data_IF_255916180945
#
_entry.id   IF_255916180945
#
_cell.length_a   1.000
_cell.length_b   1.000
_cell.length_c   1.000
_cell.angle_alpha   90.00
_cell.angle_beta   90.00
_cell.angle_gamma   90.00
#
_symmetry.space_group_name_H-M   'P 1'
#
loop_
_entity.id
_entity.type
_entity.pdbx_description
1 polymer ?
#
# COMPACT_ATOMS: atom_id res chain seq x y z
N UNK A 1 -32.63 -16.43 -31.49
CA UNK A 1 -31.96 -16.68 -30.38
C UNK A 1 -32.41 -15.80 -29.33
N UNK A 2 -33.43 -16.41 -28.29
CA UNK A 2 -34.23 -15.62 -27.48
C UNK A 2 -33.39 -14.90 -26.45
N UNK A 3 -32.50 -13.78 -26.27
CA UNK A 3 -31.95 -13.22 -25.33
C UNK A 3 -32.86 -12.93 -23.80
N UNK A 4 -32.01 -13.61 -22.51
CA UNK A 4 -32.46 -14.12 -21.90
C UNK A 4 -32.30 -12.62 -20.87
N UNK A 5 -32.84 -12.16 -19.92
CA UNK A 5 -32.67 -10.80 -19.57
C UNK A 5 -30.57 -11.29 -18.95
N UNK A 6 -30.41 -10.18 -18.97
CA UNK A 6 -28.52 -10.38 -18.76
C UNK A 6 -28.37 -10.27 -17.93
N UNK A 7 -27.28 -11.59 -17.73
CA UNK A 7 -26.96 -12.48 -16.63
C UNK A 7 -26.13 -11.01 -15.80
N UNK A 8 -26.13 -11.00 -14.35
CA UNK A 8 -24.98 -10.04 -13.98
C UNK A 8 -23.81 -10.25 -14.54
N UNK A 9 -23.16 -9.15 -15.08
CA UNK A 9 -21.20 -9.14 -15.10
C UNK A 9 -20.66 -8.87 -14.39
N UNK A 10 -19.81 -9.53 -13.56
CA UNK A 10 -18.96 -9.74 -12.42
C UNK A 10 -17.69 -9.08 -13.19
N UNK A 11 -17.23 -8.05 -12.35
CA UNK A 11 -15.79 -7.27 -12.23
C UNK A 11 -14.66 -7.63 -11.13
N UNK A 12 -13.59 -7.91 -12.28
CA UNK A 12 -12.39 -8.41 -11.06
C UNK A 12 -11.85 -6.51 -11.02
N UNK A 13 -11.46 -6.16 -10.46
CA UNK A 13 -10.62 -4.87 -9.77
C UNK A 13 -8.87 -4.88 -10.76
N UNK A 14 -8.56 -5.63 -11.71
CA UNK A 14 -7.72 -5.96 -11.93
C UNK A 14 -7.70 -5.82 -13.70
N UNK A 15 -6.48 -4.87 -13.98
CA UNK A 15 -6.44 -4.85 -15.60
C UNK A 15 -5.28 -4.88 -16.17
N UNK A 16 -4.97 -5.71 -16.85
CA UNK A 16 -4.32 -6.36 -17.66
C UNK A 16 -3.20 -5.14 -18.50
N UNK A 17 -2.00 -5.47 -18.34
CA UNK A 17 -0.83 -4.19 -18.45
C UNK A 17 -0.31 -5.16 -20.20
N UNK A 18 0.27 -3.68 -20.71
CA UNK A 18 1.14 -4.28 -22.24
C UNK A 18 2.11 -2.94 -22.15
N UNK A 19 3.22 -3.41 -22.65
CA UNK A 19 4.33 -2.48 -22.97
C UNK A 19 4.90 -2.77 -24.11
N UNK A 20 4.92 -1.69 -25.00
CA UNK A 20 5.76 -2.00 -26.92
C UNK A 20 7.28 -0.87 -26.40
N UNK A 21 7.88 -2.01 -26.36
CA UNK A 21 9.51 -1.59 -26.70
C UNK A 21 10.03 -1.09 -25.64
N UNK A 22 10.16 -1.65 -24.40
CA UNK A 22 10.66 -1.47 -22.79
C UNK A 22 11.90 -1.05 -23.08
N UNK A 23 12.26 0.31 -22.42
CA UNK A 23 13.43 0.57 -22.43
C UNK A 23 13.91 0.03 -21.10
N UNK A 24 14.44 -1.19 -20.79
CA UNK A 24 14.88 -1.84 -20.02
C UNK A 24 16.04 -2.48 -20.09
N UNK A 25 16.48 -2.79 -18.91
CA UNK A 25 18.24 -2.73 -18.26
C UNK A 25 17.82 -3.77 -17.64
N UNK A 26 18.98 -4.37 -16.94
CA UNK A 26 19.49 -5.48 -15.92
C UNK A 26 20.62 -5.58 -15.76
N UNK A 27 20.74 -5.74 -14.05
CA UNK A 27 21.89 -6.27 -13.67
C UNK A 27 22.08 -6.95 -12.27
N UNK A 28 22.69 -7.84 -12.03
CA UNK A 28 23.38 -8.90 -10.59
C UNK A 28 23.90 -7.95 -10.25
N UNK A 29 24.35 -8.06 -8.76
CA UNK A 29 24.89 -8.62 -7.44
C UNK A 29 26.18 -9.15 -7.26
N UNK A 30 26.82 -9.42 -6.86
CA UNK A 30 28.12 -10.82 -6.62
C UNK A 30 28.47 -9.98 -5.41
N UNK A 31 28.84 -10.70 -4.05
CA UNK A 31 27.66 -11.66 -3.61
C UNK A 31 26.20 -11.52 -3.59
N UNK A 32 25.78 -12.36 -4.26
CA UNK A 32 23.87 -12.26 -4.46
C UNK A 32 23.37 -11.43 -3.01
N UNK A 33 22.69 -10.64 -3.51
CA UNK A 33 21.74 -9.96 -2.53
C UNK A 33 20.26 -10.83 -1.81
N UNK A 34 19.79 -10.61 -0.99
CA UNK A 34 18.56 -11.19 -0.70
C UNK A 34 17.34 -9.84 -0.88
N UNK A 35 16.11 -10.30 -1.05
CA UNK A 35 14.68 -9.79 -1.29
C UNK A 35 15.13 -8.40 -0.44
N UNK A 36 15.45 -8.58 0.81
CA UNK A 36 14.63 -7.51 1.41
C UNK A 36 16.41 -6.18 1.09
N UNK A 37 17.46 -6.61 0.96
CA UNK A 37 18.68 -6.03 0.85
C UNK A 37 18.19 -5.35 -0.75
N UNK A 38 17.98 -6.32 -1.68
CA UNK A 38 17.26 -5.83 -3.41
C UNK A 38 16.36 -4.64 -3.09
N UNK A 39 15.42 -5.14 -2.38
CA UNK A 39 14.27 -4.17 -2.28
C UNK A 39 14.89 -2.51 -2.14
N UNK A 40 15.33 -2.64 -0.83
CA UNK A 40 16.19 -1.54 -0.24
C UNK A 40 17.02 -0.55 -1.32
N UNK A 41 17.92 -1.38 -1.50
CA UNK A 41 18.87 -1.16 -2.61
C UNK A 41 18.39 -0.02 -4.03
N UNK A 42 17.09 -0.95 -4.52
CA UNK A 42 15.97 -0.62 -5.44
C UNK A 42 15.75 0.70 -4.87
N UNK A 43 14.93 1.11 -4.04
CA UNK A 43 14.98 2.20 -3.25
C UNK A 43 15.69 3.15 -3.29
N UNK A 44 16.93 3.35 -2.67
CA UNK A 44 17.92 4.02 -3.01
C UNK A 44 18.20 4.78 -5.10
N UNK A 45 18.94 3.53 -5.32
CA UNK A 45 18.86 3.56 -6.74
C UNK A 45 17.60 4.55 -7.51
N UNK A 46 16.18 3.99 -7.35
CA UNK A 46 15.41 5.19 -7.70
C UNK A 46 15.63 6.73 -7.60
N UNK A 47 15.77 6.81 -6.21
CA UNK A 47 15.98 7.97 -5.34
C UNK A 47 17.43 8.61 -6.19
N UNK A 48 18.74 7.82 -6.47
CA UNK A 48 19.47 8.42 -7.30
C UNK A 48 19.22 8.65 -8.65
N UNK A 49 18.67 7.82 -9.49
CA UNK A 49 18.18 8.13 -10.55
C UNK A 49 16.42 8.43 -10.82
N UNK A 50 15.95 9.71 -10.87
CA UNK A 50 14.93 10.00 -10.35
C UNK A 50 13.83 9.42 -12.15
N UNK A 51 14.28 9.61 -12.93
CA UNK A 51 13.67 9.30 -14.23
C UNK A 51 13.70 7.49 -14.53
N UNK A 52 14.34 6.60 -13.57
CA UNK A 52 14.46 5.14 -13.77
C UNK A 52 13.54 4.49 -12.13
N UNK A 53 12.82 3.41 -12.87
CA UNK A 53 12.07 2.56 -12.22
C UNK A 53 13.48 1.78 -11.81
N UNK A 54 13.76 1.06 -10.84
CA UNK A 54 14.43 0.04 -10.33
C UNK A 54 13.49 -0.83 -9.42
N UNK A 55 13.64 -2.05 -9.70
CA UNK A 55 13.48 -3.43 -8.83
C UNK A 55 14.10 -4.28 -8.76
N UNK A 56 13.96 -5.10 -7.75
CA UNK A 56 14.79 -6.58 -7.65
C UNK A 56 13.78 -7.81 -7.38
N UNK A 57 14.04 -8.24 -8.12
CA UNK A 57 13.23 -9.76 -8.49
C UNK A 57 14.32 -10.85 -9.15
N UNK A 58 14.18 -11.97 -8.33
CA UNK A 58 15.20 -13.13 -8.41
C UNK A 58 16.52 -13.30 -8.78
N UNK A 59 16.93 -12.55 -8.07
CA UNK A 59 18.37 -11.75 -8.08
C UNK A 59 19.05 -11.40 -8.94
N UNK A 60 18.10 -10.50 -9.85
CA UNK A 60 18.42 -9.74 -10.53
C UNK A 60 17.83 -8.11 -10.40
N UNK A 61 18.00 -7.07 -10.33
CA UNK A 61 18.01 -5.89 -11.01
C UNK A 61 17.28 -5.27 -11.95
N UNK A 62 15.71 -5.11 -11.99
CA UNK A 62 14.98 -4.90 -13.04
C UNK A 62 15.19 -3.36 -13.13
N UNK A 63 15.72 -2.65 -14.17
CA UNK A 63 15.68 -1.04 -14.51
C UNK A 63 14.38 -0.50 -15.84
N UNK A 64 13.82 0.18 -15.23
CA UNK A 64 12.63 0.62 -16.71
C UNK A 64 13.02 2.17 -17.08
N UNK A 65 13.46 2.66 -18.10
CA UNK A 65 13.45 3.86 -17.91
C UNK A 65 12.48 4.83 -19.01
N UNK A 66 12.20 5.71 -19.09
CA UNK A 66 10.94 6.21 -19.83
C UNK A 66 11.74 5.55 -21.83
N UNK A 67 10.82 5.75 -22.90
CA UNK A 67 11.48 5.39 -23.97
C UNK A 67 12.64 6.12 -24.82
N UNK A 68 12.71 7.08 -24.43
CA UNK A 68 13.67 8.73 -24.94
C UNK A 68 14.89 8.60 -23.99
N UNK A 69 15.00 8.03 -22.56
CA UNK A 69 15.77 8.20 -21.89
C UNK A 69 16.76 7.49 -22.24
N UNK A 70 18.29 7.87 -22.14
CA UNK A 70 19.73 7.56 -22.47
C UNK A 70 20.02 6.76 -20.72
N UNK A 71 19.88 5.21 -21.22
CA UNK A 71 20.20 4.45 -20.04
C UNK A 71 21.63 5.02 -19.36
N UNK A 72 21.73 5.34 -17.89
CA UNK A 72 23.60 5.38 -17.58
C UNK A 72 24.16 3.51 -17.53
N UNK A 73 25.52 4.32 -18.06
CA UNK A 73 26.72 3.56 -18.26
C UNK A 73 26.91 2.50 -17.06
N UNK A 74 27.47 1.28 -17.32
CA UNK A 74 27.49 0.62 -16.05
C UNK A 74 29.22 1.62 -15.10
N UNK A 75 30.02 2.39 -15.50
CA UNK A 75 30.66 2.77 -14.37
C UNK A 75 29.43 3.98 -13.60
N UNK A 76 28.92 4.51 -14.07
CA UNK A 76 27.61 5.44 -13.28
C UNK A 76 26.90 4.44 -12.26
N UNK A 77 26.34 3.43 -12.84
CA UNK A 77 26.03 2.36 -11.87
C UNK A 77 26.83 1.68 -10.95
N UNK A 78 28.31 1.58 -10.88
CA UNK A 78 29.30 1.24 -10.22
C UNK A 78 29.13 2.50 -9.15
N UNK A 79 29.60 3.70 -9.51
CA UNK A 79 29.81 5.04 -8.48
C UNK A 79 28.49 4.98 -7.64
N UNK A 80 27.82 4.91 -8.29
CA UNK A 80 25.81 4.98 -7.73
C UNK A 80 25.96 3.56 -6.42
N UNK A 81 25.97 3.09 -6.51
CA UNK A 81 26.09 1.74 -5.51
C UNK A 81 27.38 1.81 -4.65
N UNK A 82 28.24 2.57 -4.97
CA UNK A 82 29.44 2.95 -4.11
C UNK A 82 28.71 3.84 -3.22
N UNK A 83 28.24 5.17 -3.57
CA UNK A 83 27.91 5.94 -2.82
C UNK A 83 26.81 5.63 -2.03
N UNK A 84 25.73 4.82 -2.31
CA UNK A 84 24.84 4.14 -1.71
C UNK A 84 25.12 3.49 -0.34
N UNK A 85 26.56 2.47 -0.45
CA UNK A 85 27.07 2.14 1.06
C UNK A 85 27.78 2.73 1.36
N UNK A 86 28.11 3.90 1.17
CA UNK A 86 28.82 4.86 1.87
C UNK A 86 27.95 5.58 2.77
N UNK A 87 26.49 6.04 1.95
CA UNK A 87 25.46 6.75 2.87
C UNK A 87 24.78 5.37 3.80
N UNK A 88 24.43 4.50 3.52
CA UNK A 88 23.68 3.99 4.28
C UNK A 88 24.70 2.64 5.08
N UNK A 89 24.32 3.01 6.55
CA UNK A 89 25.17 2.31 7.33
C UNK A 89 25.21 0.77 7.51
N UNK A 90 24.16 0.42 7.43
CA UNK A 90 24.00 -1.35 6.92
C UNK A 90 24.37 -1.93 5.93
N UNK A 91 24.88 -1.37 4.91
CA UNK A 91 25.40 -1.29 3.68
C UNK A 91 27.18 -1.09 3.70
N UNK A 92 27.42 -0.22 4.74
CA UNK A 92 28.78 0.09 4.77
C UNK A 92 29.98 -1.12 4.15
N UNK A 93 30.08 -1.79 5.22
CA UNK A 93 30.54 -3.38 4.90
C UNK A 93 30.54 -4.36 3.96
N UNK A 94 29.61 -3.95 3.32
CA UNK A 94 29.12 -4.86 1.99
C UNK A 94 29.99 -4.46 1.01
N UNK A 95 30.75 -5.58 0.58
CA UNK A 95 31.13 -5.09 -1.39
C UNK A 95 30.35 -6.36 -2.26
N UNK A 96 30.01 -5.35 -2.82
CA UNK A 96 29.38 -5.73 -4.17
C UNK A 96 30.12 -5.30 -5.30
N UNK A 97 30.04 -6.31 -6.64
CA UNK A 97 30.49 -6.04 -7.58
C UNK A 97 29.13 -5.97 -8.64
N UNK A 98 29.20 -5.38 -9.64
CA UNK A 98 28.07 -5.11 -10.52
C UNK A 98 28.44 -5.70 -12.31
N UNK A 99 27.82 -6.56 -12.32
CA UNK A 99 27.60 -7.11 -13.35
C UNK A 99 26.41 -7.29 -14.28
N UNK A 100 26.33 -6.50 -16.09
CA UNK A 100 25.70 -6.33 -16.51
C UNK A 100 24.68 -7.71 -16.92
N UNK A 101 23.58 -7.74 -17.32
CA UNK A 101 23.23 -8.78 -17.80
C UNK A 101 23.02 -8.20 -19.23
N UNK A 102 23.13 -9.50 -20.43
CA UNK A 102 22.69 -8.86 -21.69
C UNK A 102 21.19 -9.21 -22.00
N UNK A 103 20.55 -7.91 -22.73
CA UNK A 103 19.46 -8.85 -23.07
C UNK A 103 18.27 -9.34 -22.43
N UNK A 104 18.23 -8.65 -21.04
CA UNK A 104 17.38 -9.27 -19.99
C UNK A 104 15.89 -9.29 -20.35
N UNK A 105 15.24 -10.29 -20.27
CA UNK A 105 13.70 -10.69 -20.84
C UNK A 105 12.89 -10.59 -19.44
N UNK A 106 12.10 -9.69 -19.82
CA UNK A 106 10.88 -9.41 -18.73
C UNK A 106 9.84 -10.28 -18.24
N UNK A 107 9.54 -11.67 -17.26
CA UNK A 107 8.59 -11.76 -17.08
C UNK A 107 7.63 -11.03 -17.01
N UNK A 108 6.06 -11.51 -17.54
CA UNK A 108 5.26 -10.67 -16.61
C UNK A 108 4.81 -10.04 -15.47
N UNK A 109 5.30 -11.31 -14.38
CA UNK A 109 6.01 -10.36 -12.84
C UNK A 109 6.17 -9.75 -13.30
N UNK A 110 7.70 -9.42 -13.35
CA UNK A 110 8.62 -8.31 -13.15
C UNK A 110 7.96 -6.98 -14.16
N UNK A 111 7.56 -7.46 -14.73
CA UNK A 111 6.48 -6.01 -15.72
C UNK A 111 5.37 -5.53 -14.56
N UNK A 112 4.85 -6.07 -13.73
CA UNK A 112 3.53 -5.83 -12.95
C UNK A 112 4.07 -5.07 -11.64
N UNK A 113 5.54 -5.87 -11.50
CA UNK A 113 6.16 -4.65 -10.09
C UNK A 113 7.00 -3.50 -10.97
N UNK A 114 7.44 -3.29 -11.80
CA UNK A 114 7.81 -2.29 -12.31
C UNK A 114 6.72 -1.16 -12.86
N UNK A 115 5.48 -1.61 -13.25
CA UNK A 115 4.20 -0.60 -13.09
C UNK A 115 4.03 -0.75 -11.34
N UNK A 116 3.93 -1.24 -10.26
CA UNK A 116 3.51 -0.97 -9.41
C UNK A 116 4.48 0.05 -8.92
N UNK A 117 5.98 0.00 -9.03
CA UNK A 117 6.79 0.55 -8.81
C UNK A 117 6.67 2.20 -9.08
N UNK A 118 6.73 2.26 -10.35
CA UNK A 118 6.23 4.15 -11.12
C UNK A 118 5.19 4.47 -10.51
N UNK A 119 4.03 3.22 -9.52
CA UNK A 119 3.09 4.16 -9.37
C UNK A 119 2.76 4.64 -7.61
N UNK A 120 3.59 3.71 -7.26
CA UNK A 120 4.60 3.68 -5.66
C UNK A 120 5.25 5.35 -5.30
N UNK A 121 5.90 5.36 -6.59
CA UNK A 121 6.83 6.49 -6.80
C UNK A 121 6.49 7.71 -7.05
N UNK A 122 6.07 7.83 -8.38
CA UNK A 122 4.75 9.09 -8.50
C UNK A 122 3.88 9.14 -7.79
N UNK A 123 3.57 8.27 -7.24
CA UNK A 123 2.15 8.70 -6.15
C UNK A 123 0.99 9.66 -6.55
N UNK A 124 0.27 9.09 -7.73
CA UNK A 124 -0.86 9.48 -8.50
C UNK A 124 -1.55 9.36 -8.41
N UNK A 125 -2.09 8.81 -6.76
CA UNK A 125 -3.07 8.99 -6.37
C UNK A 125 -3.09 10.04 -5.03
N UNK A 126 -4.51 10.16 -4.88
CA UNK A 126 -4.93 11.54 -3.97
C UNK A 126 -5.89 10.80 -2.99
N UNK A 127 -6.20 10.62 -2.03
CA UNK A 127 -7.16 10.05 -0.61
C UNK A 127 -7.95 11.29 -0.55
N UNK A 128 -9.61 11.08 -0.82
CA UNK A 128 -10.26 11.87 -0.52
C UNK A 128 -11.30 11.92 0.58
N UNK A 129 -11.58 12.93 1.55
CA UNK A 129 -12.10 12.86 2.74
C UNK A 129 -13.97 13.00 2.41
N UNK A 130 -14.53 11.98 3.07
CA UNK A 130 -15.93 11.88 2.82
C UNK A 130 -16.74 12.17 3.91
N UNK A 131 -16.45 12.25 5.03
CA UNK A 131 -16.90 12.59 6.25
C UNK A 131 -15.53 13.44 7.35
N UNK A 132 -15.92 14.86 7.43
CA UNK A 132 -14.98 15.18 8.43
C UNK A 132 -15.97 15.85 9.86
N UNK A 133 -16.11 15.01 10.84
CA UNK A 133 -16.64 15.55 11.84
C UNK A 133 -15.84 16.09 13.06
N UNK A 134 -15.36 17.38 13.52
CA UNK A 134 -14.51 17.64 14.25
C UNK A 134 -13.21 17.25 14.78
N UNK A 135 -12.55 16.15 14.86
CA UNK A 135 -11.64 15.44 15.31
C UNK A 135 -11.48 13.90 14.32
N UNK A 136 -12.27 13.45 13.43
CA UNK A 136 -12.32 12.30 12.79
C UNK A 136 -12.55 12.44 11.47
N UNK A 137 -11.88 12.02 10.67
CA UNK A 137 -13.04 12.13 8.92
C UNK A 137 -12.51 10.58 8.91
N UNK A 138 -13.39 10.44 7.71
CA UNK A 138 -13.14 8.67 6.63
C UNK A 138 -12.64 9.14 5.24
N UNK A 139 -11.55 8.89 4.92
CA UNK A 139 -11.04 8.98 3.74
C UNK A 139 -11.24 7.67 3.22
N UNK A 140 -11.53 7.86 1.96
CA UNK A 140 -11.17 6.79 0.53
C UNK A 140 -9.48 6.76 0.06
N UNK A 141 -9.33 5.59 0.03
CA UNK A 141 -7.78 5.49 -0.26
C UNK A 141 -7.82 4.62 -1.26
N UNK A 142 -7.18 4.53 -2.52
CA UNK A 142 -6.46 3.75 -3.59
C UNK A 142 -5.60 2.75 -2.65
N UNK A 143 -5.78 1.27 -3.09
CA UNK A 143 -4.85 0.14 -3.20
C UNK A 143 -4.71 -0.47 -4.46
N UNK A 144 -3.29 -0.81 -4.15
CA UNK A 144 -2.80 -1.29 -5.46
C UNK A 144 -1.55 -2.10 -5.42
N UNK A 145 -1.62 -3.24 -6.06
CA UNK A 145 -0.40 -4.28 -6.42
C UNK A 145 0.10 -5.22 -7.82
N UNK A 146 1.17 -5.27 -7.99
CA UNK A 146 1.41 -6.19 -9.01
C UNK A 146 0.79 -7.43 -9.04
N UNK A 147 0.13 -7.83 -10.04
CA UNK A 147 -0.19 -8.84 -9.97
C UNK A 147 -0.30 -9.42 -11.59
N UNK A 148 -0.16 -11.07 -11.46
CA UNK A 148 -0.07 -11.40 -12.66
C UNK A 148 -1.37 -12.42 -12.94
N UNK A 149 -1.91 -12.55 -14.36
CA UNK A 149 -3.20 -13.30 -14.50
C UNK A 149 -2.90 -14.15 -15.82
N UNK A 150 -3.91 -15.39 -15.39
CA UNK A 150 -3.14 -16.48 -16.86
C UNK A 150 -5.04 -15.95 -17.70
N UNK A 151 -4.47 -15.44 -18.98
CA UNK A 151 -5.76 -15.46 -19.81
C UNK A 151 -5.32 -16.46 -21.44
N UNK A 152 -6.16 -17.15 -21.41
CA UNK A 152 -6.39 -17.95 -22.60
C UNK A 152 -4.98 -18.85 -22.57
N UNK A 153 -4.60 -19.78 -21.51
CA UNK A 153 -3.03 -20.12 -21.27
C UNK A 153 -1.96 -19.45 -20.75
N UNK A 154 -1.74 -18.02 -21.40
CA UNK A 154 -0.83 -17.38 -21.53
C UNK A 154 -1.00 -16.36 -20.20
N UNK A 155 0.03 -16.29 -19.80
CA UNK A 155 0.38 -15.73 -18.46
C UNK A 155 0.97 -14.32 -18.22
N UNK A 156 0.01 -12.77 -17.78
CA UNK A 156 0.14 -11.54 -18.42
C UNK A 156 0.68 -10.80 -17.06
N UNK A 157 1.04 -9.84 -17.51
CA UNK A 157 1.34 -8.46 -16.60
C UNK A 157 -0.31 -8.26 -16.04
N UNK A 158 -0.47 -7.68 -15.01
CA UNK A 158 -1.72 -6.90 -14.45
C UNK A 158 -1.69 -5.88 -13.24
N UNK A 159 -2.09 -4.58 -13.51
CA UNK A 159 -2.12 -3.74 -12.31
C UNK A 159 -3.94 -4.07 -11.38
N UNK A 160 -3.83 -4.27 -10.35
CA UNK A 160 -4.82 -4.09 -9.59
C UNK A 160 -5.18 -3.13 -8.80
N UNK A 161 -6.47 -2.45 -8.72
CA UNK A 161 -6.28 -1.32 -8.35
C UNK A 161 -8.07 -1.53 -7.53
N UNK A 162 -7.55 -0.96 -6.35
CA UNK A 162 -9.26 -1.10 -5.05
C UNK A 162 -9.33 -0.38 -4.56
N UNK A 163 -10.38 0.22 -3.79
CA UNK A 163 -10.80 1.50 -2.79
C UNK A 163 -10.82 0.60 -1.82
N UNK A 164 -10.25 1.54 -0.46
CA UNK A 164 -10.72 0.58 0.41
C UNK A 164 -10.52 2.06 1.30
N UNK A 165 -11.23 2.05 2.49
CA UNK A 165 -11.78 3.48 3.47
C UNK A 165 -10.94 3.31 4.80
N UNK A 166 -10.11 4.52 5.13
CA UNK A 166 -9.47 4.89 6.57
C UNK A 166 -10.38 5.58 7.72
N UNK A 167 -10.40 5.29 8.79
CA UNK A 167 -10.70 6.25 9.73
C UNK A 167 -9.92 7.08 10.32
N UNK A 168 -9.58 8.51 10.24
CA UNK A 168 -8.37 8.81 10.56
C UNK A 168 -8.61 9.86 11.75
N UNK A 169 -8.00 10.15 12.58
CA UNK A 169 -8.00 11.36 13.09
C UNK A 169 -7.34 12.47 12.69
N UNK A 170 -7.79 13.59 12.37
CA UNK A 170 -7.75 14.72 11.75
C UNK A 170 -6.46 15.69 11.80
N UNK A 171 -6.29 15.57 13.08
CA UNK A 171 -4.72 16.05 13.49
C UNK A 171 -3.77 15.40 13.30
N UNK A 172 -2.34 15.30 13.89
CA UNK A 172 -1.31 14.69 14.07
C UNK A 172 -1.28 13.62 15.77
N UNK A 173 -0.34 13.04 15.67
CA UNK A 173 -0.87 12.33 17.02
C UNK A 173 -0.24 13.48 18.28
N UNK A 174 0.50 14.08 17.62
CA UNK A 174 1.04 15.52 18.58
C UNK A 174 -0.21 16.42 19.09
N UNK A 175 -0.88 16.73 18.26
CA UNK A 175 -2.46 17.02 18.47
C UNK A 175 -3.02 16.31 19.39
N UNK A 176 -3.37 14.98 19.18
CA UNK A 176 -4.05 13.95 20.11
C UNK A 176 -3.21 13.99 21.57
N UNK A 177 -2.40 13.75 21.74
CA UNK A 177 -1.78 13.80 22.38
C UNK A 177 -1.60 14.83 23.49
N UNK A 178 -1.17 15.87 23.05
CA UNK A 178 -1.40 17.36 23.84
C UNK A 178 -2.71 17.78 24.22
N UNK A 179 -3.95 17.34 23.72
CA UNK A 179 -5.24 17.85 24.55
C UNK A 179 -5.89 16.41 25.16
N UNK A 180 -4.88 15.26 25.18
CA UNK A 180 -5.19 14.58 25.95
C UNK A 180 -5.26 14.16 27.24
N UNK A 181 -6.56 13.56 28.50
CA UNK A 181 -6.85 13.87 29.93
C UNK A 181 -5.43 13.41 30.55
N UNK A 182 -5.04 12.17 29.87
CA UNK A 182 -3.90 11.52 30.33
C UNK A 182 -2.43 11.63 30.34
N UNK A 183 -2.28 12.45 29.48
CA UNK A 183 -1.22 13.08 28.41
C UNK A 183 0.23 13.50 29.82
N UNK A 184 -0.13 13.00 31.14
CA UNK A 184 1.04 12.94 32.10
C UNK A 184 1.35 11.45 31.86
N UNK A 185 0.54 10.36 31.76
CA UNK A 185 1.25 9.05 31.27
C UNK A 185 0.84 8.24 29.80
N UNK A 186 2.19 9.02 29.37
CA UNK A 186 2.44 8.29 27.76
C UNK A 186 2.08 7.09 27.64
N UNK A 187 2.99 6.41 28.50
CA UNK A 187 2.50 5.08 27.63
C UNK A 187 1.68 4.25 27.76
N UNK A 188 0.43 4.99 28.91
CA UNK A 188 -1.31 4.22 28.91
C UNK A 188 -1.75 5.10 27.53
N UNK A 189 -1.53 5.80 27.23
CA UNK A 189 -2.24 7.09 25.77
C UNK A 189 -1.35 6.53 24.56
N UNK A 190 -0.86 6.53 24.36
CA UNK A 190 0.55 5.96 23.28
C UNK A 190 0.39 4.24 23.10
N UNK A 191 1.03 3.90 23.52
CA UNK A 191 1.30 2.36 23.20
C UNK A 191 0.09 2.00 22.86
N UNK A 192 0.39 1.20 21.83
CA UNK A 192 -1.35 -0.08 21.48
C UNK A 192 -1.73 1.04 19.89
N UNK A 193 -1.48 2.01 19.91
CA UNK A 193 -2.11 3.09 18.91
C UNK A 193 -1.60 2.40 17.57
N UNK A 194 -2.69 2.70 16.76
CA UNK A 194 -2.63 2.74 15.60
C UNK A 194 -2.47 3.88 14.58
N UNK A 195 -1.47 4.00 13.95
CA UNK A 195 -1.17 5.48 13.67
C UNK A 195 -0.58 5.19 11.86
N UNK A 196 -0.48 6.50 11.17
CA UNK A 196 -0.38 6.05 9.92
C UNK A 196 0.91 7.31 9.89
N UNK A 197 2.21 6.86 9.07
CA UNK A 197 3.20 7.61 8.33
C UNK A 197 2.67 8.65 7.60
N UNK A 198 2.63 10.49 7.65
CA UNK A 198 2.21 11.28 7.09
C UNK A 198 2.18 11.03 5.79
N UNK A 199 3.79 10.54 5.72
CA UNK A 199 4.75 11.03 4.46
C UNK A 199 4.20 10.12 3.46
N UNK A 200 4.12 8.48 4.22
CA UNK A 200 4.05 7.66 3.02
C UNK A 200 3.11 7.20 3.07
N UNK A 201 1.75 7.16 4.06
CA UNK A 201 0.45 6.69 3.88
C UNK A 201 0.76 5.72 4.98
N UNK A 202 1.44 4.81 5.28
CA UNK A 202 1.99 3.28 5.70
C UNK A 202 1.57 2.94 7.50
N UNK A 203 1.02 2.32 7.71
CA UNK A 203 0.04 1.91 8.86
C UNK A 203 0.95 0.80 9.60
N UNK A 204 1.52 1.50 10.96
CA UNK A 204 2.27 1.22 12.05
C UNK A 204 1.54 1.31 13.22
N UNK A 205 1.97 0.93 14.50
CA UNK A 205 1.30 0.20 15.73
C UNK A 205 2.79 1.03 16.65
N UNK A 206 1.83 1.85 17.52
CA UNK A 206 3.32 2.57 18.45
C UNK A 206 3.16 1.15 19.34
N UNK A 207 4.18 0.72 20.08
CA UNK A 207 4.87 -0.29 20.28
C UNK A 207 6.27 0.32 21.76
N UNK A 208 6.59 1.16 21.83
CA UNK A 208 7.32 1.87 22.48
C UNK A 208 7.35 3.29 22.94
N UNK A 209 8.07 3.77 24.24
CA UNK A 209 8.50 5.44 24.09
C UNK A 209 9.81 5.06 24.25
N UNK A 210 10.66 5.63 23.59
CA UNK A 210 12.35 5.58 22.97
C UNK A 210 12.46 6.51 23.77
N UNK A 211 12.15 7.05 24.26
CA UNK A 211 12.69 8.52 25.17
C UNK A 211 12.08 9.51 25.00
N UNK A 212 13.18 11.11 24.74
CA UNK A 212 12.60 12.17 24.23
C UNK A 212 12.59 12.69 23.26
N UNK A 213 12.53 13.41 22.34
CA UNK A 213 12.60 13.89 21.07
C UNK A 213 14.06 14.76 20.94
N UNK A 214 13.97 15.73 22.61
CA UNK A 214 15.41 16.20 22.58
C UNK A 214 16.75 15.37 22.69
N UNK A 215 16.58 14.07 23.79
CA UNK A 215 17.55 13.08 23.52
C UNK A 215 18.03 12.78 22.29
N UNK A 216 17.19 12.58 21.10
CA UNK A 216 17.64 12.13 19.80
C UNK A 216 17.22 12.88 18.37
N UNK A 217 17.23 14.34 18.60
CA UNK A 217 16.89 14.97 17.77
C UNK A 217 17.70 15.13 16.73
N UNK A 218 19.30 15.15 17.01
CA UNK A 218 20.23 15.41 16.10
C UNK A 218 20.44 14.08 15.06
N UNK A 219 20.27 13.17 15.95
CA UNK A 219 20.71 11.39 14.89
C UNK A 219 19.27 11.72 13.88
N UNK A 220 17.80 11.93 14.54
CA UNK A 220 16.41 11.57 13.52
C UNK A 220 16.55 12.70 12.77
N UNK A 221 17.38 13.53 12.63
CA UNK A 221 17.99 14.45 11.53
C UNK A 221 18.37 14.76 10.83
N UNK A 222 19.52 13.54 10.89
CA UNK A 222 20.50 12.87 9.84
C UNK A 222 20.30 11.80 9.15
N UNK A 223 19.19 10.98 9.90
CA UNK A 223 18.05 10.12 9.45
C UNK A 223 17.04 10.28 8.73
N UNK A 224 16.36 10.99 8.76
CA UNK A 224 14.62 11.82 8.27
C UNK A 224 15.74 12.48 6.92
N UNK A 225 14.63 11.53 5.94
CA UNK A 225 15.10 11.53 4.52
C UNK A 225 14.11 11.93 3.49
N UNK A 226 12.81 12.21 4.54
CA UNK A 226 11.60 12.89 4.17
C UNK A 226 11.20 14.49 4.71
N UNK A 227 10.89 14.82 3.77
CA UNK A 227 10.00 16.15 3.90
C UNK A 227 9.35 16.86 5.31
N UNK A 228 8.08 15.56 5.52
CA UNK A 228 7.52 16.16 6.52
C UNK A 228 8.02 15.62 7.88
N UNK A 229 9.14 14.44 7.63
CA UNK A 229 9.81 13.82 8.78
C UNK A 229 10.59 15.10 9.06
N UNK A 230 10.94 15.77 8.86
CA UNK A 230 12.20 16.73 8.48
C UNK A 230 11.23 17.75 9.22
N UNK A 231 10.42 18.32 9.10
CA UNK A 231 9.34 19.15 9.12
C UNK A 231 9.21 18.71 10.58
N UNK A 232 8.63 17.67 11.23
CA UNK A 232 8.12 16.80 12.53
C UNK A 232 9.40 17.35 13.27
N UNK A 233 10.22 17.21 13.22
CA UNK A 233 11.64 17.49 13.86
C UNK A 233 11.90 18.44 14.14
N UNK A 234 11.52 19.63 13.89
CA UNK A 234 11.77 21.28 14.45
C UNK A 234 11.28 21.31 15.36
N UNK A 235 11.91 22.42 16.23
CA UNK A 235 11.34 22.21 17.39
C UNK A 235 9.76 22.89 17.76
N UNK A 236 9.64 23.92 17.02
CA UNK A 236 7.98 24.25 17.04
C UNK A 236 7.15 23.24 16.76
N UNK A 237 7.54 22.12 16.35
CA UNK A 237 5.95 21.02 15.91
C UNK A 237 6.71 19.98 16.91
N UNK A 238 8.13 19.87 17.59
CA UNK A 238 8.25 18.88 18.34
C UNK A 238 8.74 18.89 19.85
N UNK A 239 8.55 19.46 20.60
CA UNK A 239 9.30 20.49 21.72
C UNK A 239 10.58 19.17 22.18
N UNK A 240 11.68 19.85 22.71
CA UNK A 240 12.71 18.66 23.57
C UNK A 240 12.13 17.37 24.62
N UNK A 241 11.20 18.33 25.38
CA UNK A 241 10.78 17.15 26.20
C UNK A 241 9.36 16.15 25.56
N UNK A 242 8.66 16.51 24.17
CA UNK A 242 7.89 15.49 23.47
C UNK A 242 8.53 13.98 23.56
N UNK A 243 7.55 13.05 23.99
CA UNK A 243 7.86 11.54 23.86
C UNK A 243 8.34 11.23 22.84
N UNK A 244 9.98 10.85 22.32
CA UNK A 244 9.92 9.92 21.25
C UNK A 244 9.11 8.71 21.24
N UNK A 245 8.53 8.32 19.85
CA UNK A 245 7.15 7.12 20.05
C UNK A 245 8.51 6.13 19.18
N UNK A 246 8.29 4.63 19.24
CA UNK A 246 8.83 3.57 18.33
C UNK A 246 7.67 3.09 17.66
N UNK A 247 7.49 3.05 16.49
CA UNK A 247 6.48 2.31 15.79
C UNK A 247 7.01 0.81 14.88
N UNK A 248 6.23 -0.08 15.16
CA UNK A 248 6.33 -1.52 13.87
C UNK A 248 5.42 -1.11 12.87
N UNK A 249 5.74 -1.28 11.40
CA UNK A 249 5.18 -1.27 10.34
C UNK A 249 4.74 -2.85 10.27
N UNK A 250 3.50 -3.37 9.77
CA UNK A 250 3.24 -5.20 9.36
C UNK A 250 3.23 -5.90 10.75
N UNK A 251 4.13 -6.84 10.58
CA UNK A 251 4.57 -7.72 11.39
C UNK A 251 6.21 -7.50 11.22
N UNK A 252 6.70 -6.98 11.14
CA UNK A 252 7.79 -6.52 11.09
C UNK A 252 8.18 -6.36 12.72
N UNK A 253 9.42 -6.75 13.15
CA UNK A 253 10.13 -6.92 14.62
C UNK A 253 10.98 -5.06 14.08
N UNK A 254 11.39 -5.23 13.40
CA UNK A 254 12.06 -3.78 13.64
C UNK A 254 11.10 -2.41 13.54
N UNK A 255 12.24 -1.76 14.88
CA UNK A 255 10.85 -0.16 14.98
C UNK A 255 11.88 0.75 14.65
N UNK A 256 11.33 1.85 14.41
CA UNK A 256 11.25 3.10 14.07
C UNK A 256 11.02 4.27 14.41
N UNK A 257 11.77 5.19 15.15
CA UNK A 257 11.52 6.29 15.77
C UNK A 257 10.86 7.57 15.32
N UNK A 258 10.02 8.20 15.34
CA UNK A 258 9.18 9.68 15.21
C UNK A 258 8.72 10.04 16.05
N UNK A 259 8.94 11.92 15.45
CA UNK A 259 8.52 13.05 16.18
C UNK A 259 7.05 12.49 16.43
N UNK A 260 6.06 12.86 17.34
CA UNK A 260 4.73 12.96 17.06
C UNK A 260 4.13 13.48 15.68
N UNK A 261 4.69 14.52 15.53
CA UNK A 261 3.88 15.18 14.69
C UNK A 261 4.00 14.52 13.29
N UNK A 262 4.82 13.59 12.95
CA UNK A 262 4.72 12.94 11.40
C UNK A 262 4.12 12.16 11.83
N UNK A 263 3.42 11.92 12.06
CA UNK A 263 2.21 10.40 12.28
C UNK A 263 0.74 11.29 12.58
N UNK A 264 -0.33 10.37 12.17
CA UNK A 264 -1.40 10.25 12.56
C UNK A 264 -1.88 9.68 12.85
N UNK A 265 -3.31 9.53 13.84
CA UNK A 265 -3.62 8.22 14.20
C UNK A 265 -4.95 7.81 13.75
N UNK A 266 -5.09 6.16 13.68
CA UNK A 266 -6.40 5.34 12.91
C UNK A 266 -6.57 4.92 13.64
N UNK A 267 -8.11 5.23 14.05
CA UNK A 267 -9.12 4.73 14.51
C UNK A 267 -9.70 3.38 13.79
N UNK A 268 -9.92 2.44 15.03
CA UNK A 268 -9.64 1.30 14.80
C UNK A 268 -11.03 0.61 16.26
N UNK A 269 -11.72 -0.21 15.81
CA UNK A 269 -12.73 -0.88 16.73
C UNK A 269 -11.92 -1.11 17.89
N UNK A 270 -10.87 -1.14 18.25
CA UNK A 270 -10.20 -1.11 19.38
C UNK A 270 -9.88 0.33 20.33
N UNK A 271 -9.37 1.10 19.39
CA UNK A 271 -8.60 2.09 19.74
C UNK A 271 -10.30 3.44 19.95
N UNK A 272 -10.99 3.76 19.55
CA UNK A 272 -11.98 4.27 19.17
C UNK A 272 -12.47 4.97 20.13
N UNK A 273 -13.15 4.14 21.32
CA UNK A 273 -12.99 4.62 22.61
C UNK A 273 -12.23 5.56 23.47
N UNK A 274 -10.67 5.92 22.77
CA UNK A 274 -9.61 6.60 23.00
C UNK A 274 -9.87 7.70 22.80
N UNK A 275 -10.95 8.23 21.31
CA UNK A 275 -11.28 9.31 20.67
C UNK A 275 -12.39 9.57 20.91
N UNK A 276 -13.00 9.22 21.98
CA UNK A 276 -14.49 9.29 22.63
C UNK A 276 -15.68 9.24 21.11
N UNK A 277 -15.30 8.35 20.21
CA UNK A 277 -16.07 8.02 18.70
C UNK A 277 -16.90 6.91 18.94
N UNK A 278 -18.31 7.16 18.46
CA UNK A 278 -19.25 5.93 18.59
C UNK A 278 -18.64 5.11 16.72
N UNK A 279 -17.80 4.17 16.87
CA UNK A 279 -16.93 3.59 15.66
C UNK A 279 -18.30 2.71 14.89
N UNK A 280 -19.42 2.16 15.36
CA UNK A 280 -20.43 1.72 14.67
C UNK A 280 -20.83 2.48 13.93
N UNK A 281 -20.98 4.08 13.54
CA UNK A 281 -21.14 5.15 13.27
C UNK A 281 -20.46 5.49 11.72
N UNK A 282 -19.04 5.45 12.42
CA UNK A 282 -17.92 5.53 11.44
C UNK A 282 -17.63 4.61 10.06
N UNK A 283 -17.99 2.82 10.96
CA UNK A 283 -17.83 2.05 10.12
C UNK A 283 -19.60 2.28 8.87
N UNK A 284 -20.26 2.37 9.18
CA UNK A 284 -21.31 2.99 8.22
C UNK A 284 -20.80 3.72 7.31
N UNK A 285 -20.14 4.63 7.57
CA UNK A 285 -19.66 5.28 6.28
C UNK A 285 -18.61 5.07 5.58
N UNK A 286 -17.60 3.87 6.10
CA UNK A 286 -16.37 3.50 5.28
C UNK A 286 -17.21 2.69 4.17
N UNK A 287 -18.47 2.61 4.29
CA UNK A 287 -19.27 1.44 2.91
C UNK A 287 -19.36 2.65 1.91
N UNK A 288 -18.15 1.76 1.26
CA UNK A 288 -18.66 2.47 -0.75
C UNK A 288 -19.89 2.07 -1.61
N UNK A 289 -20.83 2.53 -2.05
CA UNK A 289 -21.93 2.24 -2.63
C UNK A 289 -21.08 1.97 -4.03
N UNK A 290 -21.53 1.23 -5.08
CA UNK A 290 -21.24 -0.05 -6.45
C UNK A 290 -21.26 1.43 -7.33
N UNK A 291 -22.27 2.49 -7.52
CA UNK A 291 -21.99 3.29 -8.32
C UNK A 291 -20.64 4.55 -8.23
N UNK A 292 -20.19 4.21 -6.75
CA UNK A 292 -19.62 5.48 -6.08
C UNK A 292 -17.80 4.75 -6.21
N UNK A 293 -17.94 3.10 -6.12
CA UNK A 293 -16.79 2.70 -6.16
C UNK A 293 -16.55 3.10 -7.74
N UNK A 294 -17.38 2.43 -8.72
CA UNK A 294 -17.03 2.04 -10.39
C UNK A 294 -16.65 3.71 -10.66
N UNK A 295 -17.04 4.63 -9.79
CA UNK A 295 -16.92 6.27 -10.76
C UNK A 295 -15.18 6.51 -9.66
N UNK A 296 -14.96 6.66 -8.81
CA UNK A 296 -13.52 6.37 -8.08
C UNK A 296 -12.43 5.08 -8.73
N UNK A 297 -13.01 3.86 -9.41
CA UNK A 297 -11.87 3.38 -9.80
C UNK A 297 -11.72 3.97 -11.10
N UNK A 298 -12.31 4.29 -11.95
CA UNK A 298 -12.40 5.05 -13.33
C UNK A 298 -11.62 6.45 -13.38
N UNK A 299 -11.62 6.87 -12.06
CA UNK A 299 -10.95 7.93 -11.96
C UNK A 299 -9.47 7.79 -11.36
N UNK A 300 -9.52 6.63 -10.92
CA UNK A 300 -8.26 6.02 -9.92
C UNK A 300 -7.37 5.58 -11.86
N UNK A 301 -8.30 4.38 -12.15
CA UNK A 301 -7.42 3.74 -13.37
C UNK A 301 -6.79 4.96 -14.30
N UNK A 302 -7.68 6.18 -14.64
CA UNK A 302 -7.15 6.92 -15.68
C UNK A 302 -5.86 7.91 -15.13
N UNK A 303 -5.90 7.85 -13.46
CA UNK A 303 -4.43 8.80 -12.84
C UNK A 303 -3.40 7.43 -13.05
N UNK A 304 -3.54 6.11 -12.91
CA UNK A 304 -2.48 5.04 -12.84
C UNK A 304 -1.84 5.29 -14.77
N UNK A 305 -2.79 4.99 -15.22
CA UNK A 305 -2.52 4.93 -16.98
C UNK A 305 -1.83 6.51 -17.36
N UNK A 306 -2.09 7.44 -17.31
CA UNK A 306 -1.70 8.29 -17.34
C UNK A 306 -0.25 8.49 -16.86
N UNK A 307 0.43 8.10 -15.49
CA UNK A 307 1.87 8.08 -15.18
C UNK A 307 2.33 6.79 -15.56
N UNK A 308 1.50 5.50 -15.77
CA UNK A 308 2.18 4.48 -16.39
C UNK A 308 3.01 4.06 -17.59
N UNK A 309 1.90 5.12 -18.81
CA UNK A 309 2.48 5.71 -20.49
C UNK A 309 3.38 6.05 -20.09
N UNK A 310 3.97 6.87 -19.65
CA UNK A 310 5.45 7.96 -19.73
C UNK A 310 6.12 7.02 -19.53
N UNK A 311 6.68 5.51 -19.15
CA UNK A 311 7.02 4.37 -19.56
C UNK A 311 7.00 3.77 -20.41
N UNK A 312 6.03 3.75 -21.26
CA UNK A 312 5.41 2.87 -22.14
C UNK A 312 4.69 1.98 -22.09
N UNK A 313 3.89 2.14 -20.30
CA UNK A 313 2.97 0.50 -20.37
C UNK A 313 1.48 1.47 -20.81
N UNK A 314 1.08 0.80 -20.89
CA UNK A 314 -0.59 0.61 -21.34
C UNK A 314 -1.52 0.00 -20.33
N UNK A 315 -2.45 0.37 -20.20
CA UNK A 315 -3.31 -0.57 -18.95
C UNK A 315 -4.47 -0.74 -20.09
N UNK A 316 -5.21 -1.60 -19.83
CA UNK A 316 -6.77 -2.38 -20.29
C UNK A 316 -7.46 -1.28 -20.01
N UNK A 317 -8.36 -0.91 -21.46
CA UNK A 317 -9.64 -0.19 -21.12
C UNK A 317 -10.83 -0.74 -19.82
N UNK A 318 -10.62 -1.75 -20.28
CA UNK A 318 -11.70 -2.75 -19.18
C UNK A 318 -11.09 -3.62 -18.40
N UNK A 319 -11.29 -4.13 -17.07
CA UNK A 319 -11.00 -4.91 -16.30
C UNK A 319 -11.56 -5.98 -16.79
N UNK A 320 -10.75 -7.35 -16.62
CA UNK A 320 -11.10 -8.96 -16.76
C UNK A 320 -12.64 -8.84 -15.52
N UNK A 321 -13.22 -9.59 -16.30
CA UNK A 321 -14.77 -9.71 -16.30
C UNK A 321 -15.53 -10.89 -16.94
N UNK A 322 -17.02 -10.98 -16.40
CA UNK A 322 -17.54 -12.14 -16.69
C UNK A 322 -17.97 -12.22 -17.97
N UNK A 323 -17.88 -11.36 -18.81
CA UNK A 323 -18.49 -10.93 -20.19
C UNK A 323 -17.73 -11.53 -21.19
N UNK A 324 -16.57 -11.15 -21.11
CA UNK A 324 -15.13 -11.49 -21.67
C UNK A 324 -13.99 -12.68 -21.21
N UNK A 325 -14.39 -12.73 -20.11
CA UNK A 325 -13.83 -14.01 -19.68
C UNK A 325 -14.49 -15.36 -18.65
N UNK A 326 -15.53 -15.83 -19.08
CA UNK A 326 -16.68 -16.66 -18.34
C UNK A 326 -16.01 -17.45 -17.42
N UNK A 327 -14.65 -18.03 -18.02
CA UNK A 327 -14.35 -19.26 -17.07
C UNK A 327 -13.47 -18.88 -16.19
N UNK A 328 -12.93 -17.43 -16.32
CA UNK A 328 -12.37 -17.40 -14.91
C UNK A 328 -13.43 -16.68 -13.84
N UNK A 329 -14.69 -16.67 -13.52
CA UNK A 329 -15.60 -16.17 -13.18
C UNK A 329 -16.68 -17.83 -12.94
N UNK A 330 -16.12 -17.91 -11.23
CA UNK A 330 -17.32 -18.62 -10.55
C UNK A 330 -18.51 -18.71 -11.25
N UNK A 331 -19.27 -19.16 -11.75
CA UNK A 331 -21.41 -19.15 -11.87
C UNK A 331 -21.62 -20.51 -10.77
N UNK A 332 -22.43 -20.26 -10.27
CA UNK A 332 -23.06 -20.91 -8.92
C UNK A 332 -24.08 -21.69 -9.88
N UNK A 333 -24.22 -22.84 -9.65
CA UNK A 333 -25.81 -23.10 -10.05
C UNK A 333 -27.11 -22.61 -9.67
N UNK A 334 -26.75 -22.15 -7.70
CA UNK A 334 -27.74 -21.72 -7.49
C UNK A 334 -27.80 -20.19 -7.55
N UNK A 335 -28.56 -19.27 -7.47
CA UNK A 335 -27.91 -17.61 -7.04
C UNK A 335 -27.51 -18.10 -5.58
N UNK A 336 -26.92 -16.88 -5.11
CA UNK A 336 -25.77 -16.77 -4.15
C UNK A 336 -27.27 -16.23 -3.01
N UNK A 337 -28.49 -15.66 -3.53
CA UNK A 337 -29.38 -15.71 -1.90
C UNK A 337 -29.95 -16.80 -2.00
N UNK A 338 -30.54 -17.63 -2.91
CA UNK A 338 -30.98 -18.94 -2.47
C UNK A 338 -30.14 -19.87 -1.95
N UNK A 339 -28.71 -20.01 -1.59
CA UNK A 339 -28.08 -20.81 -1.31
C UNK A 339 -28.31 -21.39 0.13
N UNK A 340 -28.26 -22.87 -0.02
CA UNK A 340 -28.98 -23.39 1.60
C UNK A 340 -27.85 -23.11 2.16
N UNK A 341 -28.24 -22.71 3.24
CA UNK A 341 -27.48 -22.54 4.70
C UNK A 341 -27.58 -23.33 6.08
N UNK A 342 -27.01 -24.10 6.29
CA UNK A 342 -27.16 -25.20 7.91
C UNK A 342 -26.63 -24.50 8.90
N UNK A 343 -27.62 -23.46 9.80
CA UNK A 343 -27.75 -22.96 11.19
C UNK A 343 -27.47 -24.38 12.39
N UNK A 344 -27.74 -23.71 13.80
CA UNK A 344 -27.45 -24.87 14.57
C UNK A 344 -28.75 -25.52 14.84
N UNK A 345 -29.00 -26.54 15.93
CA UNK A 345 -30.01 -27.28 16.00
C UNK A 345 -30.85 -27.90 14.40
N UNK A 346 -29.66 -28.46 13.43
CA UNK A 346 -30.63 -28.55 12.15
C UNK A 346 -31.22 -28.01 11.39
N UNK A 347 -31.40 -26.63 11.72
CA UNK A 347 -32.18 -25.58 11.29
C UNK A 347 -31.46 -25.38 9.52
N UNK A 348 -32.06 -25.61 8.17
CA UNK A 348 -32.44 -25.01 6.95
C UNK A 348 -32.62 -24.27 6.94
N UNK A 349 -31.84 -22.75 6.30
CA UNK A 349 -32.69 -21.49 5.01
C UNK A 349 -31.53 -21.45 4.44
N UNK A 350 -32.03 -20.46 3.45
CA UNK A 350 -31.40 -20.00 2.31
C UNK A 350 -31.01 -18.65 2.80
N UNK A 351 -29.11 -18.05 2.05
CA UNK A 351 -28.68 -16.82 2.66
C UNK A 351 -30.06 -15.67 2.53
N UNK A 352 -30.64 -15.61 1.71
CA UNK A 352 -30.96 -13.91 2.19
C UNK A 352 -31.79 -14.46 3.37
N UNK A 353 -32.22 -15.26 3.74
CA UNK A 353 -33.07 -15.48 5.59
C UNK A 353 -31.43 -15.58 6.81
N UNK A 354 -30.85 -15.03 6.46
CA UNK A 354 -29.76 -15.50 7.56
C UNK A 354 -29.94 -15.13 9.08
N UNK A 355 -30.26 -13.65 8.88
CA UNK A 355 -30.65 -13.38 10.31
C UNK A 355 -31.79 -14.36 10.91
N UNK A 356 -33.14 -14.61 10.04
CA UNK A 356 -34.18 -15.29 10.53
C UNK A 356 -33.42 -17.37 10.88
N UNK A 357 -32.62 -17.52 9.87
CA UNK A 357 -31.97 -18.65 10.19
C UNK A 357 -31.29 -18.78 11.73
N UNK A 358 -30.56 -17.54 12.24
CA UNK A 358 -29.39 -17.63 13.54
C UNK A 358 -30.07 -17.46 14.21
N UNK A 359 -31.33 -16.77 13.77
CA UNK A 359 -32.66 -15.98 15.34
C UNK A 359 -33.00 -17.76 15.42
N UNK A 360 -33.14 -18.56 14.64
CA UNK A 360 -34.38 -19.90 14.91
C UNK A 360 -33.55 -21.24 15.59
N UNK A 361 -32.22 -21.26 14.82
CA UNK A 361 -31.10 -22.32 15.05
C UNK A 361 -30.01 -22.05 15.58
N UNK A 362 -29.46 -20.54 15.64
CA UNK A 362 -28.50 -20.74 16.52
C UNK A 362 -26.85 -20.75 15.67
N UNK A 363 -25.78 -20.45 15.98
CA UNK A 363 -24.66 -20.57 15.16
C UNK A 363 -24.34 -22.53 15.43
N UNK A 364 -24.42 -22.58 14.26
CA UNK A 364 -23.70 -24.29 14.19
C UNK A 364 -22.75 -24.57 14.46
N UNK A 365 -23.07 -25.51 15.39
CA UNK A 365 -21.55 -26.29 16.17
C UNK A 365 -21.40 -27.66 15.71
N UNK A 366 -19.99 -28.13 15.38
CA UNK A 366 -19.83 -29.50 14.50
C UNK A 366 -19.62 -30.35 15.97
#
# INVERSE_FOLDING_TARGET
MTTTPGSPIYLSEIFPLTISQPNLMGFRLTPEVEREVGNRLSFYFCRKFPELVVTWHEQLFWVLGTPTRQMPSPSEWKNTLKNIQQEVEDFSHCYWSFQWVRQPAPTPEVLAQLAFQISRTDRPFSASAILSDQSVEVKREPKFWAETIELDGKLQSAFTLTINSSILFTGTLSDFYQHHPFRQDPKTVLIGLKVQDIESGSSATIVQIAGTVGEHRQDLIKQATGSISKEALKPENAPDDQPLVAVQFGKNRKQFHYAMAALRPRITASTAERFGVDYGKLLKKTKISYPERQKLLDEHKRKAAAVLATYGFKVADRCINSLEHHNLFWQPQTPLEKTELLFGKGVKSIQSKIIAGLKRGGVYRR
#
